data_IF_527571152860
#
_entry.id   IF_527571152860
#
_cell.length_a   1.000
_cell.length_b   1.000
_cell.length_c   1.000
_cell.angle_alpha   90.00
_cell.angle_beta   90.00
_cell.angle_gamma   90.00
#
_symmetry.space_group_name_H-M   'P 1'
#
loop_
_entity.id
_entity.type
_entity.pdbx_description
1 polymer ?
#
# COMPACT_ATOMS: atom_id res chain seq x y z
N UNK A 1 -16.88 -10.64 -11.05
CA UNK A 1 -15.91 -11.16 -9.98
C UNK A 1 -16.30 -12.48 -9.60
N UNK A 2 -15.11 -13.41 -9.04
CA UNK A 2 -15.67 -14.40 -8.31
C UNK A 2 -16.16 -13.93 -6.72
N UNK A 3 -17.03 -14.55 -6.46
CA UNK A 3 -18.02 -14.52 -4.56
C UNK A 3 -16.63 -14.39 -3.82
N UNK A 4 -15.27 -14.94 -3.98
CA UNK A 4 -13.89 -15.17 -3.21
C UNK A 4 -13.50 -13.53 -3.01
N UNK A 5 -13.53 -12.75 -3.62
CA UNK A 5 -12.96 -11.27 -4.31
C UNK A 5 -14.00 -10.33 -3.29
N UNK A 6 -13.29 -9.54 -2.59
CA UNK A 6 -13.94 -8.21 -2.08
C UNK A 6 -14.19 -7.42 -2.82
N UNK A 7 -15.06 -7.96 -3.81
CA UNK A 7 -15.55 -7.06 -5.29
C UNK A 7 -14.84 -6.37 -6.60
N UNK A 8 -13.68 -6.59 -6.10
CA UNK A 8 -12.42 -5.75 -7.32
C UNK A 8 -12.09 -6.98 -7.89
N UNK A 9 -11.79 -7.11 -9.44
CA UNK A 9 -11.07 -7.97 -10.06
C UNK A 9 -10.64 -7.17 -11.48
N UNK A 10 -9.36 -8.52 -11.68
CA UNK A 10 -9.33 -8.01 -13.47
C UNK A 10 -9.71 -9.92 -13.83
N UNK A 11 -10.35 -8.86 -14.86
CA UNK A 11 -10.53 -9.69 -16.14
C UNK A 11 -11.73 -11.24 -15.25
N UNK A 12 -13.02 -10.65 -14.65
CA UNK A 12 -13.59 -11.67 -13.39
C UNK A 12 -13.09 -12.79 -12.86
N UNK A 13 -12.00 -13.01 -13.05
CA UNK A 13 -11.52 -14.21 -12.18
C UNK A 13 -10.28 -14.04 -10.52
N UNK A 14 -9.54 -12.52 -10.97
CA UNK A 14 -7.76 -12.52 -10.35
C UNK A 14 -8.79 -11.63 -9.49
N UNK A 15 -9.10 -11.57 -8.15
CA UNK A 15 -9.06 -10.94 -7.37
C UNK A 15 -8.11 -9.61 -7.15
N UNK A 16 -8.21 -8.74 -7.25
CA UNK A 16 -6.97 -7.58 -7.15
C UNK A 16 -6.56 -7.30 -5.49
N UNK A 17 -5.45 -6.87 -5.42
CA UNK A 17 -4.95 -6.68 -4.30
C UNK A 17 -6.05 -5.59 -3.19
N UNK A 18 -6.07 -6.18 -2.02
CA UNK A 18 -6.72 -5.58 -1.03
C UNK A 18 -6.53 -3.90 -0.83
N UNK A 19 -5.83 -3.45 -0.75
CA UNK A 19 -5.57 -1.84 -1.02
C UNK A 19 -5.67 -0.77 -2.45
N UNK A 20 -6.37 -1.78 -3.52
CA UNK A 20 -6.87 -1.38 -4.66
C UNK A 20 -8.51 -0.55 -4.23
N UNK A 21 -8.86 0.15 -4.72
CA UNK A 21 -10.36 0.85 -5.03
C UNK A 21 -10.95 0.67 -6.26
N UNK A 22 -10.51 0.95 -7.68
CA UNK A 22 -11.63 1.25 -8.48
C UNK A 22 -10.50 -0.05 -9.89
N UNK A 23 -10.29 -1.49 -9.07
CA UNK A 23 -10.35 -2.41 -9.36
C UNK A 23 -8.35 -2.74 -9.92
N UNK A 24 -7.92 -3.12 -10.32
CA UNK A 24 -6.31 -3.85 -11.48
C UNK A 24 -6.04 -4.24 -12.46
N UNK A 25 -5.07 -3.85 -12.86
CA UNK A 25 -4.45 -4.31 -14.21
C UNK A 25 -3.60 -5.93 -13.56
N UNK A 26 -3.08 -6.25 -12.61
CA UNK A 26 -2.17 -7.52 -12.18
C UNK A 26 -2.42 -7.24 -10.63
N UNK A 27 -2.16 -8.51 -10.25
CA UNK A 27 -2.18 -9.45 -8.68
C UNK A 27 -1.66 -7.66 -7.83
N UNK A 28 -0.62 -7.30 -8.00
CA UNK A 28 -0.07 -6.40 -6.72
C UNK A 28 -0.33 -5.11 -6.35
N UNK A 29 -0.50 -4.36 -4.97
CA UNK A 29 -0.65 -3.38 -4.90
C UNK A 29 -0.18 -2.25 -5.53
N UNK A 30 0.65 -2.33 -6.72
CA UNK A 30 0.90 -1.47 -7.89
C UNK A 30 0.51 -1.60 -8.91
N UNK A 31 -0.10 -2.10 -8.87
CA UNK A 31 -1.30 -2.59 -10.41
C UNK A 31 -2.76 -2.17 -10.30
N UNK A 32 -3.11 -1.47 -8.69
CA UNK A 32 -4.38 -0.76 -9.00
C UNK A 32 -4.73 0.60 -9.69
N UNK A 33 -5.50 0.25 -10.36
CA UNK A 33 -5.77 1.49 -10.79
C UNK A 33 -6.11 3.18 -10.09
N UNK A 34 -6.82 2.45 -9.01
CA UNK A 34 -6.54 3.70 -7.53
C UNK A 34 -6.16 2.78 -6.30
N UNK A 35 -5.45 3.85 -5.64
CA UNK A 35 -5.56 3.48 -4.31
C UNK A 35 -6.69 3.88 -3.05
N UNK A 36 -7.11 2.58 -2.19
CA UNK A 36 -8.41 2.91 -1.54
C UNK A 36 -7.63 3.64 -0.27
N UNK A 37 -6.73 3.75 0.21
CA UNK A 37 -6.12 4.58 1.05
C UNK A 37 -4.41 5.56 0.82
N UNK A 38 -3.75 5.03 0.83
CA UNK A 38 -2.63 6.03 0.75
C UNK A 38 -1.76 5.32 -0.64
N UNK A 39 -1.07 6.28 -1.25
CA UNK A 39 -0.12 6.21 -2.54
C UNK A 39 1.08 6.41 -2.09
N UNK A 40 1.86 5.15 -1.82
CA UNK A 40 3.81 5.17 -1.80
C UNK A 40 4.32 4.96 -3.06
N UNK A 41 4.33 5.99 -3.57
CA UNK A 41 5.51 5.96 -4.99
C UNK A 41 5.09 4.81 -6.37
N UNK A 42 3.73 4.91 -6.92
CA UNK A 42 3.24 4.06 -7.14
C UNK A 42 2.46 2.70 -6.27
N UNK A 43 2.85 2.50 -5.41
CA UNK A 43 1.87 0.82 -4.43
C UNK A 43 1.00 1.57 -3.71
N UNK A 44 0.06 0.68 -3.94
CA UNK A 44 -1.06 1.01 -2.81
C UNK A 44 -1.11 0.41 -0.99
N UNK A 45 -0.74 1.18 -0.28
CA UNK A 45 -0.62 1.10 1.14
C UNK A 45 -1.55 1.01 2.11
N UNK A 46 -1.69 0.75 3.54
CA UNK A 46 -2.88 1.40 4.27
C UNK A 46 -2.25 2.23 5.08
N UNK A 47 -0.85 2.15 5.42
CA UNK A 47 -0.27 3.16 6.34
C UNK A 47 1.26 3.33 5.74
N UNK A 48 1.39 4.69 5.14
CA UNK A 48 3.07 5.06 4.77
C UNK A 48 4.26 4.30 5.72
N UNK A 49 5.37 3.78 5.30
CA UNK A 49 6.53 3.32 5.95
C UNK A 49 6.87 4.16 7.28
N UNK A 50 6.84 3.85 8.07
CA UNK A 50 7.51 3.57 10.22
C UNK A 50 8.88 4.64 9.74
N UNK A 51 9.06 5.73 10.35
CA UNK A 51 9.88 6.67 10.89
C UNK A 51 10.69 5.49 11.87
N UNK A 52 10.33 4.34 11.99
CA UNK A 52 10.94 3.42 13.03
C UNK A 52 10.52 1.75 12.88
N UNK A 53 11.75 1.38 12.22
CA UNK A 53 12.02 -0.12 11.46
C UNK A 53 12.43 -0.93 13.32
N UNK A 54 11.81 -2.11 13.67
CA UNK A 54 11.92 -3.31 14.51
C UNK A 54 13.17 -4.16 14.30
N UNK A 55 14.52 -4.11 15.15
CA UNK A 55 15.66 -4.99 14.72
C UNK A 55 14.63 -6.08 15.77
N UNK A 56 14.61 -7.04 15.43
CA UNK A 56 14.03 -8.81 16.21
C UNK A 56 15.45 -9.07 16.36
N UNK A 57 16.43 -8.71 16.19
CA UNK A 57 18.02 -9.21 16.33
C UNK A 57 18.41 -8.64 17.83
N UNK A 58 18.39 -7.54 17.74
CA UNK A 58 18.62 -6.13 19.01
C UNK A 58 17.56 -6.43 19.76
N UNK A 59 16.47 -6.82 19.60
CA UNK A 59 14.60 -6.41 20.48
C UNK A 59 14.60 -5.01 20.21
N UNK A 60 14.90 -3.87 19.61
CA UNK A 60 15.05 -2.76 19.90
C UNK A 60 14.39 -2.09 18.15
N UNK A 61 14.15 -1.00 18.28
CA UNK A 61 13.44 -0.08 17.61
C UNK A 61 14.40 1.00 16.89
N UNK A 62 15.04 0.83 15.47
CA UNK A 62 15.68 1.69 15.26
C UNK A 62 15.35 3.13 14.17
N UNK A 63 15.67 3.80 13.81
CA UNK A 63 15.15 4.86 12.74
C UNK A 63 15.61 4.01 11.50
N UNK A 64 14.19 4.66 10.48
CA UNK A 64 14.29 3.73 9.05
C UNK A 64 14.49 5.46 8.53
N UNK A 65 15.10 5.22 7.60
CA UNK A 65 15.15 6.63 6.93
C UNK A 65 14.14 6.76 5.46
N UNK A 66 13.45 5.08 5.37
CA UNK A 66 12.35 5.07 4.71
C UNK A 66 11.41 5.54 5.27
N UNK A 67 11.27 5.92 6.44
CA UNK A 67 9.95 6.63 7.07
C UNK A 67 9.29 7.91 6.15
N UNK A 68 7.97 7.76 5.83
CA UNK A 68 7.22 9.06 5.35
C UNK A 68 5.99 9.12 5.66
N UNK A 69 5.72 10.47 5.90
CA UNK A 69 4.31 10.86 5.93
C UNK A 69 3.41 10.92 5.50
N UNK A 70 1.97 10.64 6.32
CA UNK A 70 1.15 10.50 5.59
C UNK A 70 0.52 11.92 5.44
N UNK A 71 0.47 13.02 3.51
CA UNK A 71 0.03 14.03 3.69
C UNK A 71 -1.13 13.51 2.50
N UNK A 72 -2.31 13.60 2.72
CA UNK A 72 -3.93 13.67 2.19
C UNK A 72 -3.55 12.19 1.23
N UNK A 73 -3.43 11.69 0.52
CA UNK A 73 -3.93 10.42 0.07
C UNK A 73 -2.56 10.20 -0.35
N UNK A 74 -0.96 10.28 0.03
CA UNK A 74 0.06 10.38 -1.05
C UNK A 74 1.20 9.52 0.78
N UNK A 75 1.91 9.13 0.33
CA UNK A 75 3.45 9.23 1.40
C UNK A 75 4.42 10.03 1.09
N UNK A 76 5.09 11.02 1.33
CA UNK A 76 5.74 12.34 1.24
C UNK A 76 7.61 11.69 2.17
N UNK A 77 8.18 11.97 1.51
CA UNK A 77 9.63 12.29 2.12
C UNK A 77 9.47 13.31 3.38
N UNK A 78 9.06 14.54 2.95
CA UNK A 78 8.92 15.50 3.42
C UNK A 78 7.97 16.39 3.10
N UNK A 79 7.16 17.34 4.24
CA UNK A 79 5.82 17.94 4.36
C UNK A 79 5.94 19.23 3.64
N UNK A 80 5.21 19.50 2.89
CA UNK A 80 5.05 20.65 2.25
C UNK A 80 5.04 21.88 2.80
#
# INVERSE_FOLDING_TARGET
CSDRCNGRCYHNSVCCHDECAAGCHGLTDRDCNACAKLNDSGRCVSVCPSFQAYNATAFMWYPDPKGKFAHERNCVAECP
#
